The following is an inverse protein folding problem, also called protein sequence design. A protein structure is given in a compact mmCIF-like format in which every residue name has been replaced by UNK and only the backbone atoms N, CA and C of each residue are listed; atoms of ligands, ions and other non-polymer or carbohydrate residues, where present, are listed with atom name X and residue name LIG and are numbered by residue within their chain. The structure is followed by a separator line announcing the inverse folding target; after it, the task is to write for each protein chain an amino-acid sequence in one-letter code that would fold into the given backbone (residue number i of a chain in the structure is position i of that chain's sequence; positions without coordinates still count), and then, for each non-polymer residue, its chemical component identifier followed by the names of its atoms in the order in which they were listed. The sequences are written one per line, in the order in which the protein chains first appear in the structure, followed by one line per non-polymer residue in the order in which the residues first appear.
data_IF_065221598718
#
_entry.id   IF_065221598718
#
_cell.length_a   1.000
_cell.length_b   1.000
_cell.length_c   1.000
_cell.angle_alpha   90.00
_cell.angle_beta   90.00
_cell.angle_gamma   90.00
#
_symmetry.space_group_name_H-M   'P 1'
#
loop_
_entity.id
_entity.type
_entity.pdbx_description
1 polymer ?
#
# COMPACT_ATOMS: atom_id res chain seq x y z
N UNK A 1 5.55 30.64 14.67
CA UNK A 1 5.14 29.32 14.51
C UNK A 1 4.95 28.72 16.01
N UNK A 2 3.83 29.38 16.97
CA UNK A 2 3.60 28.73 18.47
C UNK A 2 3.99 26.68 18.42
N UNK A 3 3.95 27.03 19.59
CA UNK A 3 4.12 25.11 20.19
C UNK A 3 2.57 24.56 19.25
N UNK A 4 1.56 25.20 19.90
CA UNK A 4 0.62 24.84 19.61
C UNK A 4 0.11 24.06 17.84
N UNK A 5 1.02 25.06 17.34
CA UNK A 5 0.71 25.01 15.45
C UNK A 5 1.56 23.90 15.17
N UNK A 6 2.76 23.55 15.89
CA UNK A 6 3.23 22.36 15.94
C UNK A 6 2.78 20.92 16.45
N UNK A 7 2.28 21.12 17.37
CA UNK A 7 1.07 20.01 17.84
C UNK A 7 -0.31 19.89 17.26
N UNK A 8 -0.67 20.84 16.27
CA UNK A 8 -1.86 20.54 15.28
C UNK A 8 -1.41 20.00 14.26
N UNK A 9 -0.07 20.09 13.69
CA UNK A 9 0.80 20.11 12.42
C UNK A 9 1.23 18.35 12.51
N UNK A 10 1.25 18.09 13.65
CA UNK A 10 1.94 16.72 14.19
C UNK A 10 0.23 15.81 14.10
N UNK A 11 -0.25 15.83 15.04
CA UNK A 11 -1.82 15.65 14.89
C UNK A 11 -2.56 15.33 13.29
N UNK A 12 -2.36 16.19 12.74
CA UNK A 12 -2.75 15.96 10.77
C UNK A 12 -1.82 15.25 10.36
N UNK A 13 -0.86 14.91 10.69
CA UNK A 13 0.29 14.06 9.91
C UNK A 13 -0.13 12.86 10.52
N UNK A 14 -0.24 12.78 11.25
CA UNK A 14 -0.55 11.21 12.10
C UNK A 14 -1.82 10.72 11.83
N UNK A 15 -2.95 11.93 11.25
CA UNK A 15 -4.18 11.12 10.60
C UNK A 15 -3.70 11.03 9.02
N UNK A 16 -3.61 11.47 8.79
CA UNK A 16 -2.97 11.46 7.20
C UNK A 16 -2.15 10.06 7.07
N UNK A 17 -0.98 9.75 7.85
CA UNK A 17 -0.60 8.28 7.72
C UNK A 17 -1.17 7.60 7.85
N UNK A 18 -2.19 7.16 8.95
CA UNK A 18 -3.19 5.96 8.87
C UNK A 18 -4.18 5.81 8.10
N UNK A 19 -4.57 7.66 7.51
CA UNK A 19 -5.57 6.81 6.60
C UNK A 19 -4.40 6.40 5.24
N UNK A 20 -3.38 6.75 5.10
CA UNK A 20 -2.74 6.15 3.91
C UNK A 20 -2.14 5.02 4.39
N UNK A 21 -2.36 4.69 5.26
CA UNK A 21 -2.06 2.65 6.02
C UNK A 21 -3.50 2.12 5.89
N UNK A 22 -4.44 2.12 5.99
CA UNK A 22 -5.52 1.96 5.56
C UNK A 22 -5.89 1.65 4.26
N UNK A 23 -5.43 2.50 3.33
CA UNK A 23 -5.47 2.23 2.14
C UNK A 23 -4.12 1.31 1.76
N UNK A 24 -3.38 1.48 2.07
CA UNK A 24 -2.06 0.79 2.17
C UNK A 24 -2.49 -1.06 2.47
N UNK A 25 -3.34 -1.18 3.54
CA UNK A 25 -3.80 -2.83 3.79
C UNK A 25 -4.94 -2.96 2.82
N UNK A 26 -6.02 -2.22 2.19
CA UNK A 26 -6.93 -2.55 1.65
C UNK A 26 -6.32 -3.30 0.28
N UNK A 27 -5.05 -2.41 -0.67
CA UNK A 27 -4.80 -2.86 -1.35
C UNK A 27 -3.76 -3.93 -1.78
N UNK A 28 -3.22 -4.22 -0.55
CA UNK A 28 -2.42 -5.82 -0.62
C UNK A 28 -3.64 -7.04 -0.26
N UNK A 29 -4.54 -6.39 0.15
CA UNK A 29 -5.67 -7.79 0.29
C UNK A 29 -6.33 -7.92 -0.99
N UNK A 30 -6.80 -6.69 -1.84
CA UNK A 30 -6.90 -6.88 -3.18
C UNK A 30 -5.90 -7.61 -4.03
N UNK A 31 -4.58 -7.18 -3.71
CA UNK A 31 -3.04 -7.87 -4.29
C UNK A 31 -3.41 -9.68 -4.33
N UNK A 32 -3.52 -9.96 -3.06
CA UNK A 32 -3.32 -11.50 -2.38
C UNK A 32 -4.68 -11.94 -3.25
N UNK A 33 -5.62 -11.39 -3.35
CA UNK A 33 -6.59 -11.97 -4.19
C UNK A 33 -6.34 -12.62 -5.67
N UNK A 34 -5.82 -10.99 -6.31
CA UNK A 34 -5.30 -11.39 -7.52
C UNK A 34 -4.45 -12.33 -8.08
N UNK A 35 -3.62 -12.16 -6.94
CA UNK A 35 -2.23 -14.30 -7.25
C UNK A 35 -3.02 -14.94 -7.06
N UNK A 36 -3.37 -15.11 -5.78
CA UNK A 36 -4.18 -16.56 -5.92
C UNK A 36 -5.20 -16.85 -7.08
N UNK A 37 -6.70 -15.87 -7.54
CA UNK A 37 -7.20 -16.17 -8.40
C UNK A 37 -6.42 -16.20 -9.99
N UNK A 38 -5.20 -15.65 -10.22
CA UNK A 38 -4.05 -15.77 -11.45
C UNK A 38 -3.39 -16.78 -11.24
N UNK A 39 -2.85 -17.51 -9.94
CA UNK A 39 -2.35 -18.38 -10.12
C UNK A 39 -3.42 -20.10 -10.70
N UNK A 40 -4.59 -19.39 -10.32
CA UNK A 40 -5.45 -20.72 -10.23
C UNK A 40 -5.85 -20.44 -12.04
N UNK A 41 -6.19 -19.75 -12.15
CA UNK A 41 -6.35 -19.55 -13.83
C UNK A 41 -5.15 -20.42 -14.46
N UNK A 42 -3.61 -20.56 -13.94
CA UNK A 42 -2.26 -20.66 -14.84
C UNK A 42 -2.38 -22.15 -14.43
N UNK A 43 -3.38 -22.99 -13.93
CA UNK A 43 -3.46 -24.51 -13.03
C UNK A 43 -2.39 -24.81 -12.12
N UNK A 44 -1.86 -23.57 -11.52
CA UNK A 44 -1.05 -23.96 -10.81
C UNK A 44 -2.04 -23.99 -9.18
N UNK A 45 -1.17 -24.62 -8.31
CA UNK A 45 -1.79 -24.69 -6.88
C UNK A 45 -0.69 -24.71 -5.58
N UNK A 46 -0.09 -22.82 -5.74
CA UNK A 46 0.78 -22.37 -5.08
C UNK A 46 0.16 -22.68 -3.23
N UNK A 47 1.46 -22.90 -2.52
CA UNK A 47 1.05 -22.36 -0.89
C UNK A 47 0.57 -21.30 -0.79
N UNK A 48 -0.18 -20.97 0.30
CA UNK A 48 -0.65 -19.99 0.86
C UNK A 48 0.38 -18.37 1.30
N UNK A 49 1.80 -19.15 1.58
CA UNK A 49 3.06 -18.43 2.26
C UNK A 49 3.69 -17.93 0.79
N UNK A 50 4.08 -18.47 -0.20
CA UNK A 50 3.77 -17.98 -1.90
C UNK A 50 2.78 -17.26 -2.04
N UNK A 51 2.03 -17.18 -2.09
CA UNK A 51 0.83 -16.33 -2.54
C UNK A 51 0.77 -14.66 -2.13
N UNK A 52 0.73 -14.75 -0.36
CA UNK A 52 1.39 -14.16 0.44
C UNK A 52 2.63 -12.91 0.10
N UNK A 53 3.63 -13.86 -0.07
CA UNK A 53 5.15 -13.43 -0.56
C UNK A 53 4.78 -12.70 -1.69
N UNK A 54 4.37 -13.14 -2.61
CA UNK A 54 4.80 -12.86 -4.05
C UNK A 54 3.06 -11.84 -4.23
N UNK A 55 2.23 -11.76 -3.37
CA UNK A 55 1.76 -10.48 -3.29
C UNK A 55 2.39 -9.02 -2.42
N UNK A 56 3.11 -9.54 -1.62
CA UNK A 56 3.66 -8.28 -0.72
C UNK A 56 4.84 -7.61 -1.38
N UNK A 57 5.42 -8.36 -2.39
CA UNK A 57 6.26 -7.73 -3.55
C UNK A 57 5.32 -7.07 -4.95
N UNK A 58 4.70 -7.56 -5.00
CA UNK A 58 3.64 -6.56 -6.14
C UNK A 58 3.11 -5.42 -5.44
N UNK A 59 2.74 -5.48 -4.34
CA UNK A 59 2.02 -4.63 -3.60
C UNK A 59 3.24 -3.54 -3.21
N UNK A 60 4.33 -3.72 -2.72
CA UNK A 60 5.54 -3.09 -2.74
C UNK A 60 6.03 -2.22 -4.05
N UNK A 61 6.12 -2.71 -4.83
CA UNK A 61 5.94 -2.44 -6.40
C UNK A 61 5.00 -1.34 -6.77
N UNK A 62 3.88 -1.22 -6.34
CA UNK A 62 2.36 -0.41 -6.87
C UNK A 62 2.46 0.56 -5.99
N UNK A 63 2.70 0.14 -4.70
CA UNK A 63 3.00 1.77 -3.94
C UNK A 63 4.36 2.09 -4.09
N UNK A 64 5.05 1.84 -4.91
CA UNK A 64 6.38 2.51 -5.11
C UNK A 64 5.77 3.69 -6.08
N UNK A 65 5.72 2.69 -7.32
CA UNK A 65 4.86 2.97 -8.40
C UNK A 65 4.08 4.38 -8.37
N UNK A 66 2.82 3.96 -7.71
CA UNK A 66 1.95 5.35 -6.90
C UNK A 66 2.50 6.58 -6.45
N UNK A 67 3.58 6.32 -5.89
CA UNK A 67 4.16 7.25 -5.03
C UNK A 67 5.30 8.51 -6.09
N UNK A 68 5.33 8.29 -7.13
CA UNK A 68 6.02 8.38 -8.57
C UNK A 68 5.28 9.51 -9.16
N UNK A 69 3.81 9.65 -9.61
CA UNK A 69 3.08 10.60 -9.81
C UNK A 69 3.08 11.52 -9.08
N UNK A 70 2.50 11.36 -7.39
CA UNK A 70 2.95 12.74 -6.44
C UNK A 70 4.09 13.42 -6.01
N UNK A 71 5.13 12.35 -7.04
CA UNK A 71 6.35 13.64 -6.95
C UNK A 71 6.15 14.60 -8.05
N UNK A 72 5.53 14.10 -9.41
CA UNK A 72 5.22 15.17 -10.22
C UNK A 72 4.18 16.65 -10.06
N UNK A 73 3.68 16.24 -8.94
CA UNK A 73 2.13 17.49 -9.06
C UNK A 73 2.88 18.51 -7.85
N UNK A 74 4.47 18.91 -7.76
CA UNK A 74 4.60 19.50 -6.68
C UNK A 74 5.78 20.76 -7.69
N UNK A 75 6.18 20.05 -8.99
CA UNK A 75 6.41 20.54 -9.94
C UNK A 75 5.65 21.33 -11.10
#
# INVERSE_FOLDING_TARGET
MGVLDSFGALAASLIAAVVLLVFAVLSFFVTVFIVDVGASLAGLSPTADYVTLSAALISTGAIVAGASPLTRVGE
#
